data_IF_494852489307
#
_entry.id   IF_494852489307
#
_cell.length_a   1.000
_cell.length_b   1.000
_cell.length_c   1.000
_cell.angle_alpha   90.00
_cell.angle_beta   90.00
_cell.angle_gamma   90.00
#
_symmetry.space_group_name_H-M   'P 1'
#
loop_
_entity.id
_entity.type
_entity.pdbx_description
1 polymer ?
#
# COMPACT_ATOMS: atom_id res chain seq x y z
N UNK A 1 -7.03 -10.53 -20.66
CA UNK A 1 -5.57 -10.05 -21.52
C UNK A 1 -5.31 -9.27 -20.54
N UNK A 2 -3.42 -9.26 -20.61
CA UNK A 2 -2.82 -8.19 -19.98
C UNK A 2 -2.22 -7.22 -21.32
N UNK A 3 -1.55 -6.03 -20.32
CA UNK A 3 -1.57 -5.09 -21.00
C UNK A 3 0.26 -5.15 -21.38
N UNK A 4 0.60 -4.68 -22.40
CA UNK A 4 2.30 -4.72 -23.00
C UNK A 4 2.48 -3.19 -21.82
N UNK A 5 3.60 -3.37 -21.96
CA UNK A 5 4.04 -2.02 -21.40
C UNK A 5 4.32 -0.48 -22.26
N UNK A 6 3.80 -0.73 -23.42
CA UNK A 6 3.77 0.22 -24.44
C UNK A 6 2.41 1.03 -24.51
N UNK A 7 1.50 -0.54 -24.04
CA UNK A 7 -0.09 -0.32 -23.98
C UNK A 7 -0.62 0.22 -22.80
N UNK A 8 1.01 0.31 -21.63
CA UNK A 8 0.27 0.64 -20.40
C UNK A 8 0.73 2.14 -20.25
N UNK A 9 1.57 2.56 -21.18
CA UNK A 9 2.38 4.04 -21.97
C UNK A 9 1.00 4.75 -22.67
N UNK A 10 0.82 3.91 -24.20
CA UNK A 10 -0.25 4.70 -24.79
C UNK A 10 -1.72 4.88 -23.59
N UNK A 11 -2.17 4.03 -22.71
CA UNK A 11 -3.26 4.40 -21.48
C UNK A 11 -2.99 5.60 -20.71
N UNK A 12 -1.51 6.12 -20.83
CA UNK A 12 -1.75 7.32 -19.36
C UNK A 12 -2.50 8.24 -19.70
N UNK A 13 -3.36 8.82 -19.17
CA UNK A 13 -4.15 10.08 -18.73
C UNK A 13 -5.83 9.91 -19.40
N UNK A 14 -5.90 8.72 -19.91
CA UNK A 14 -7.00 8.13 -20.18
C UNK A 14 -7.75 7.03 -19.23
N UNK A 15 -7.00 5.70 -19.01
CA UNK A 15 -7.49 4.84 -18.55
C UNK A 15 -6.83 4.71 -17.42
N UNK A 16 -5.37 5.10 -17.40
CA UNK A 16 -4.12 4.63 -16.45
C UNK A 16 -4.06 6.31 -16.15
N UNK A 17 -3.84 6.57 -14.74
CA UNK A 17 -3.16 7.35 -14.05
C UNK A 17 -1.67 7.00 -12.92
N UNK A 18 -0.74 7.47 -13.04
CA UNK A 18 0.48 6.80 -12.77
C UNK A 18 1.24 8.36 -11.79
N UNK A 19 1.15 8.71 -10.91
CA UNK A 19 1.47 10.07 -10.55
C UNK A 19 2.70 9.83 -9.42
N UNK A 20 4.13 10.13 -9.69
CA UNK A 20 4.58 10.72 -10.85
C UNK A 20 5.20 8.92 -11.80
N UNK A 21 5.34 9.44 -12.77
CA UNK A 21 5.35 8.46 -13.68
C UNK A 21 6.92 8.45 -14.57
N UNK A 22 7.80 7.51 -14.35
CA UNK A 22 8.59 7.65 -14.53
C UNK A 22 8.98 6.72 -15.83
N UNK A 23 9.57 6.70 -17.17
CA UNK A 23 9.87 5.69 -17.81
C UNK A 23 10.45 4.92 -17.67
N UNK A 24 12.26 4.88 -17.04
CA UNK A 24 12.73 3.95 -16.36
C UNK A 24 12.21 3.42 -15.55
N UNK A 25 10.88 2.81 -15.15
CA UNK A 25 10.20 1.90 -14.17
C UNK A 25 8.68 1.54 -14.75
N UNK A 26 8.86 1.44 -16.56
CA UNK A 26 8.06 0.98 -17.35
C UNK A 26 8.93 -0.03 -17.69
N UNK A 27 8.45 -1.88 -17.91
CA UNK A 27 8.43 -3.03 -17.85
C UNK A 27 7.89 -3.49 -19.33
N UNK A 28 8.28 -4.69 -19.59
CA UNK A 28 7.76 -5.23 -20.98
C UNK A 28 5.69 -5.52 -20.59
N UNK A 29 5.05 -5.24 -19.41
CA UNK A 29 4.14 -5.80 -19.44
C UNK A 29 3.63 -5.14 -18.02
N UNK A 30 4.64 -4.30 -16.85
CA UNK A 30 4.27 -3.80 -15.87
C UNK A 30 5.07 -2.22 -15.89
N UNK A 31 4.82 -1.72 -14.97
CA UNK A 31 5.09 -0.54 -14.09
C UNK A 31 5.68 -0.82 -12.48
N UNK A 32 6.83 -0.51 -12.72
CA UNK A 32 7.55 -0.93 -10.60
C UNK A 32 6.99 0.28 -10.12
N UNK A 33 7.14 0.11 -9.18
CA UNK A 33 6.61 1.28 -7.68
C UNK A 33 7.36 1.58 -6.65
N UNK A 34 7.55 2.55 -6.32
CA UNK A 34 8.82 2.45 -5.15
C UNK A 34 7.91 2.52 -3.86
N UNK A 35 9.30 2.40 -2.84
CA UNK A 35 8.43 2.09 -1.61
C UNK A 35 8.33 3.62 -1.00
N UNK A 36 7.45 4.50 -0.20
CA UNK A 36 7.33 5.41 0.45
C UNK A 36 8.54 5.14 1.86
N UNK A 37 8.86 6.63 2.46
CA UNK A 37 9.59 6.13 3.78
C UNK A 37 8.93 6.20 4.59
N UNK A 38 7.56 6.17 5.03
CA UNK A 38 7.17 5.53 6.22
C UNK A 38 6.87 4.13 6.16
N UNK A 39 6.40 3.53 7.38
CA UNK A 39 5.41 2.26 7.55
C UNK A 39 4.57 2.42 9.08
N UNK A 40 3.80 1.43 9.35
CA UNK A 40 2.48 1.69 9.73
C UNK A 40 2.87 0.14 10.91
N UNK A 41 2.97 -0.09 12.01
CA UNK A 41 3.64 -1.34 12.62
C UNK A 41 2.57 -1.56 13.64
N UNK A 42 1.56 -2.40 14.00
CA UNK A 42 0.60 -2.44 14.97
C UNK A 42 0.95 -2.50 16.32
N UNK A 43 0.68 -2.09 17.66
CA UNK A 43 0.77 -2.39 18.65
C UNK A 43 0.40 -3.73 19.47
N UNK A 44 -0.81 -4.10 19.38
CA UNK A 44 -1.10 -5.52 19.46
C UNK A 44 -0.68 -6.20 19.06
N UNK A 45 -0.59 -7.37 19.88
CA UNK A 45 -0.32 -8.49 19.74
C UNK A 45 -1.64 -9.46 18.99
N UNK A 46 -2.70 -9.19 19.65
CA UNK A 46 -3.97 -9.60 18.95
C UNK A 46 -4.97 -8.26 18.13
N UNK A 47 -4.75 -8.51 17.07
CA UNK A 47 -5.64 -7.95 15.96
C UNK A 47 -6.97 -8.31 16.13
N UNK A 48 -7.94 -7.30 16.15
CA UNK A 48 -9.28 -7.54 16.34
C UNK A 48 -10.22 -6.89 15.01
N UNK A 49 -10.71 -7.87 14.33
CA UNK A 49 -11.17 -6.77 12.93
C UNK A 49 -12.45 -6.18 13.53
N UNK A 50 -12.76 -6.35 14.80
CA UNK A 50 -14.58 -5.38 15.11
C UNK A 50 -13.44 -4.39 15.64
N UNK A 51 -12.76 -3.66 15.66
CA UNK A 51 -12.28 -2.37 16.05
C UNK A 51 -11.08 -1.91 15.26
N UNK A 52 -11.01 -0.84 15.55
CA UNK A 52 -9.47 0.00 15.17
C UNK A 52 -8.42 -0.69 16.29
N UNK A 53 -7.48 -0.86 14.99
CA UNK A 53 -6.40 -1.72 16.32
C UNK A 53 -5.35 -0.19 16.33
N UNK A 54 -4.43 -0.28 17.28
CA UNK A 54 -3.27 0.89 17.40
C UNK A 54 -2.33 0.64 16.52
N UNK A 55 -1.76 1.68 16.06
CA UNK A 55 -0.55 1.62 15.63
C UNK A 55 0.76 2.97 15.57
N UNK A 56 1.59 2.15 15.85
CA UNK A 56 2.70 3.65 15.46
C UNK A 56 3.02 3.71 14.13
N UNK A 57 3.99 5.03 13.56
CA UNK A 57 4.53 5.43 12.55
C UNK A 57 6.09 4.57 12.67
N UNK A 58 6.73 4.28 11.47
CA UNK A 58 8.19 4.86 11.47
C UNK A 58 8.86 5.15 10.19
N UNK A 59 9.73 5.74 10.12
CA UNK A 59 10.46 6.32 9.32
C UNK A 59 11.50 5.40 8.66
N UNK A 60 11.87 5.30 7.30
CA UNK A 60 12.45 4.23 6.99
C UNK A 60 14.06 5.37 6.73
N UNK A 61 15.46 4.94 8.13
CA UNK A 61 15.90 5.83 7.54
C UNK A 61 17.04 5.93 6.27
N UNK A 62 17.81 6.71 5.52
CA UNK A 62 18.58 6.89 4.57
C UNK A 62 19.23 5.43 4.58
N UNK A 63 20.01 5.09 5.63
CA UNK A 63 20.83 3.68 5.59
C UNK A 63 20.48 2.47 5.83
N UNK A 64 18.84 2.46 6.06
CA UNK A 64 17.89 1.57 5.61
C UNK A 64 17.43 0.96 7.09
N UNK A 65 16.39 0.21 6.43
CA UNK A 65 15.59 -0.27 8.14
C UNK A 65 15.71 -1.76 7.79
N UNK A 66 15.77 -2.53 9.17
CA UNK A 66 15.68 -3.71 8.82
C UNK A 66 14.49 -4.48 9.51
N UNK A 67 13.41 -4.85 8.64
CA UNK A 67 12.20 -5.70 8.39
C UNK A 67 12.69 -7.10 9.78
N UNK A 68 12.28 -7.23 10.20
CA UNK A 68 12.14 -8.39 10.99
C UNK A 68 10.88 -9.18 10.82
N UNK A 69 11.29 -10.96 10.55
CA UNK A 69 10.42 -11.74 10.67
C UNK A 69 9.32 -11.70 11.50
N UNK A 70 7.86 -12.27 11.52
CA UNK A 70 7.23 -12.85 12.46
C UNK A 70 6.58 -11.07 12.33
N UNK A 71 6.78 -10.36 11.94
CA UNK A 71 6.41 -8.89 12.07
C UNK A 71 4.85 -8.30 10.86
N UNK A 72 4.55 -7.69 10.77
CA UNK A 72 3.66 -7.38 9.42
C UNK A 72 4.01 -5.67 9.79
N UNK A 73 4.09 -4.75 8.87
CA UNK A 73 4.98 -3.80 8.10
C UNK A 73 3.68 -3.25 7.07
N UNK A 74 3.00 -2.29 7.65
CA UNK A 74 2.05 -1.83 6.40
C UNK A 74 2.93 -0.60 5.81
N UNK A 75 2.98 -0.40 4.35
CA UNK A 75 3.78 0.56 3.59
C UNK A 75 2.57 0.87 2.87
N UNK A 76 3.44 2.21 2.01
CA UNK A 76 2.37 2.74 0.58
C UNK A 76 3.42 2.64 -0.46
N UNK A 77 3.21 2.91 -1.48
CA UNK A 77 3.77 2.92 -3.03
C UNK A 77 3.72 4.67 -2.36
N UNK A 78 5.22 5.36 -3.35
CA UNK A 78 5.29 6.81 -3.71
C UNK A 78 4.61 6.76 -4.53
N UNK A 79 4.11 6.34 -6.09
CA UNK A 79 3.17 6.81 -6.62
C UNK A 79 1.84 6.30 -6.80
N UNK A 80 1.07 7.33 -6.89
CA UNK A 80 -0.70 7.01 -7.14
C UNK A 80 -1.18 7.27 -8.07
N UNK A 81 -1.94 6.00 -8.06
CA UNK A 81 -2.98 5.28 -9.47
C UNK A 81 -4.12 5.67 -9.79
N UNK A 82 -4.91 6.21 -10.70
CA UNK A 82 -6.12 5.90 -10.91
C UNK A 82 -6.16 4.39 -12.11
N UNK A 83 -7.51 3.71 -11.80
CA UNK A 83 -7.39 2.54 -13.14
C UNK A 83 -8.87 2.66 -13.23
N UNK A 84 -9.09 2.81 -14.67
CA UNK A 84 -10.18 3.17 -15.71
C UNK A 84 -10.54 1.85 -16.40
N UNK A 85 -11.63 1.07 -16.52
CA UNK A 85 -11.86 0.09 -17.48
C UNK A 85 -11.24 -1.10 -17.54
N UNK A 86 -10.09 -1.40 -16.79
CA UNK A 86 -9.01 -1.84 -16.12
C UNK A 86 -9.08 -3.04 -14.98
N UNK A 87 -8.68 -3.68 -14.47
CA UNK A 87 -8.46 -4.32 -13.57
C UNK A 87 -6.66 -3.79 -12.33
N UNK A 88 -6.17 -3.22 -12.24
CA UNK A 88 -5.24 -3.34 -11.81
C UNK A 88 -4.77 -4.47 -10.58
N UNK A 89 -3.18 -4.82 -11.12
CA UNK A 89 -3.02 -5.96 -9.99
C UNK A 89 -1.41 -6.06 -9.70
N UNK A 90 -1.27 -5.69 -8.19
CA UNK A 90 -0.20 -5.41 -7.58
C UNK A 90 0.97 -6.76 -7.60
N UNK A 91 1.99 -6.66 -7.45
CA UNK A 91 2.95 -8.43 -7.25
C UNK A 91 4.34 -7.71 -6.91
N UNK A 92 5.10 -8.63 -6.50
CA UNK A 92 6.12 -8.25 -5.51
C UNK A 92 6.93 -8.39 -7.05
N UNK A 93 7.99 -8.05 -6.68
CA UNK A 93 9.06 -7.94 -8.46
C UNK A 93 9.84 -9.29 -7.71
N UNK A 94 10.79 -10.32 -8.38
CA UNK A 94 11.56 -11.11 -8.59
C UNK A 94 12.30 -11.09 -7.42
N UNK A 95 13.28 -9.90 -7.86
CA UNK A 95 14.55 -9.76 -7.08
C UNK A 95 14.06 -9.28 -5.09
N UNK A 96 13.13 -8.79 -4.86
CA UNK A 96 12.67 -8.65 -3.99
C UNK A 96 12.13 -10.09 -3.33
N UNK A 97 11.07 -10.55 -3.52
CA UNK A 97 10.79 -11.79 -3.53
C UNK A 97 11.66 -12.77 -3.50
N UNK A 98 12.91 -12.88 -4.03
CA UNK A 98 14.16 -13.47 -3.41
C UNK A 98 14.72 -13.29 -2.20
N UNK A 99 14.74 -12.59 -2.04
CA UNK A 99 15.19 -11.78 -0.50
C UNK A 99 14.43 -12.33 0.64
N UNK A 100 13.39 -13.34 0.50
CA UNK A 100 12.27 -13.60 0.93
C UNK A 100 11.17 -12.47 1.65
N UNK A 101 11.34 -11.44 1.26
CA UNK A 101 9.87 -10.11 1.32
C UNK A 101 9.10 -10.09 0.57
N UNK A 102 7.98 -10.40 1.38
CA UNK A 102 6.57 -10.30 0.69
C UNK A 102 6.29 -8.72 0.51
N UNK A 103 5.56 -8.55 -0.67
CA UNK A 103 4.81 -6.86 -0.31
C UNK A 103 3.41 -6.57 -0.49
N UNK A 104 2.52 -7.85 -0.16
CA UNK A 104 1.58 -7.89 -0.05
C UNK A 104 1.14 -9.70 0.45
N UNK A 105 0.19 -10.01 1.22
CA UNK A 105 0.34 -10.98 1.83
C UNK A 105 -0.73 -12.19 0.83
N UNK A 106 -1.92 -11.46 0.56
CA UNK A 106 -3.02 -11.73 -0.11
C UNK A 106 -3.50 -11.07 -1.34
N UNK A 107 -3.94 -9.61 -0.88
CA UNK A 107 -4.23 -8.47 -1.41
C UNK A 107 -3.85 -8.21 -2.92
N UNK A 108 -3.08 -8.97 -3.85
CA UNK A 108 -2.83 -7.95 -5.14
C UNK A 108 -3.82 -7.86 -5.97
N UNK A 109 -4.62 -8.00 -6.08
CA UNK A 109 -5.70 -7.74 -6.29
C UNK A 109 -6.55 -5.99 -6.71
N UNK A 110 -6.17 -5.45 -7.33
CA UNK A 110 -7.64 -3.87 -7.15
C UNK A 110 -8.84 -3.91 -7.90
N UNK A 111 -9.26 -3.30 -7.52
CA UNK A 111 -10.76 -3.03 -8.58
C UNK A 111 -10.57 -1.89 -9.66
N UNK A 112 -11.81 -2.36 -10.66
CA UNK A 112 -11.78 -1.40 -11.37
C UNK A 112 -12.42 -0.35 -10.74
N UNK A 113 -11.65 1.64 -11.07
CA UNK A 113 -12.14 2.75 -10.55
C UNK A 113 -11.48 2.72 -9.46
N UNK A 114 -10.64 2.34 -8.63
CA UNK A 114 -9.80 2.48 -7.72
C UNK A 114 -8.66 3.74 -8.12
N UNK A 115 -8.72 4.72 -7.00
CA UNK A 115 -8.04 5.71 -7.46
C UNK A 115 -7.23 6.07 -5.75
N UNK A 116 -5.54 6.02 -5.53
CA UNK A 116 -4.77 6.12 -4.91
C UNK A 116 -3.77 5.14 -4.65
N UNK A 117 -2.90 5.35 -3.23
CA UNK A 117 -1.84 4.94 -3.33
C UNK A 117 -2.30 3.12 -2.71
N UNK A 118 -0.90 2.50 -3.03
CA UNK A 118 -1.34 1.03 -2.83
C UNK A 118 -0.36 1.05 -1.45
N UNK A 119 -1.21 0.48 -0.75
CA UNK A 119 -0.74 -0.01 0.58
C UNK A 119 -0.22 -1.27 0.32
N UNK A 120 0.87 -1.39 1.05
CA UNK A 120 1.97 -2.61 0.98
C UNK A 120 1.65 -3.16 2.30
N UNK A 121 1.51 -4.72 2.34
CA UNK A 121 1.42 -5.59 3.33
C UNK A 121 2.64 -6.39 3.75
N UNK A 122 3.75 -5.55 4.02
CA UNK A 122 5.14 -6.15 3.80
C UNK A 122 5.42 -7.50 5.26
N UNK A 123 6.03 -8.27 4.80
CA UNK A 123 6.39 -9.12 5.39
C UNK A 123 7.53 -10.60 4.95
N UNK A 124 8.62 -10.49 6.19
CA UNK A 124 9.70 -10.87 5.78
C UNK A 124 9.97 -12.16 6.53
N UNK A 125 10.44 -13.23 5.52
CA UNK A 125 10.61 -14.54 6.07
C UNK A 125 12.11 -14.45 6.97
N UNK A 126 12.89 -13.71 6.26
CA UNK A 126 14.47 -13.54 7.08
C UNK A 126 14.41 -11.72 7.51
N UNK A 127 15.21 -11.69 8.45
CA UNK A 127 15.57 -10.30 8.28
C UNK A 127 16.11 -9.86 6.86
N UNK A 128 15.30 -8.38 6.58
CA UNK A 128 15.64 -7.86 5.22
C UNK A 128 15.85 -6.48 5.09
N UNK A 129 16.94 -5.87 5.08
CA UNK A 129 17.11 -4.29 5.05
C UNK A 129 16.36 -3.74 3.91
N UNK A 130 15.15 -2.76 3.96
CA UNK A 130 14.95 -2.00 3.05
C UNK A 130 15.64 -0.47 2.93
N UNK A 131 15.14 0.25 1.82
CA UNK A 131 15.70 1.43 1.39
C UNK A 131 14.19 2.34 1.37
N UNK A 132 13.96 3.58 1.46
CA UNK A 132 12.63 4.61 0.96
C UNK A 132 13.39 4.48 -0.73
N UNK A 133 12.46 4.78 -1.48
CA UNK A 133 12.15 4.91 -2.65
C UNK A 133 12.81 3.52 -3.44
N UNK A 134 13.40 2.63 -2.79
CA UNK A 134 13.08 1.32 -3.80
C UNK A 134 12.45 0.93 -4.77
N UNK A 135 12.23 0.50 -5.98
CA UNK A 135 11.25 -0.10 -6.63
C UNK A 135 10.69 -1.35 -5.63
N UNK A 136 9.94 -1.47 -5.16
CA UNK A 136 9.15 -2.38 -4.49
C UNK A 136 8.79 -3.80 -4.97
N UNK A 137 7.35 -3.24 -5.49
CA UNK A 137 6.41 -4.10 -6.34
C UNK A 137 6.26 -3.61 -7.87
N UNK A 138 5.41 -3.78 -8.53
CA UNK A 138 5.02 -3.70 -9.69
C UNK A 138 3.66 -3.63 -9.95
N UNK A 139 3.04 -3.11 -10.55
CA UNK A 139 1.52 -2.86 -11.36
C UNK A 139 1.56 -3.55 -12.52
N UNK A 140 0.97 -4.49 -13.15
CA UNK A 140 0.06 -4.62 -14.30
C UNK A 140 -1.28 -4.04 -14.49
N UNK A 141 -2.21 -4.97 -15.52
CA UNK A 141 -3.22 -4.63 -15.86
C UNK A 141 -4.14 -5.82 -16.17
N UNK A 142 -5.23 -5.89 -16.24
CA UNK A 142 -6.07 -6.83 -17.00
C UNK A 142 -7.19 -6.19 -17.59
N UNK A 143 -7.25 -6.47 -18.74
CA UNK A 143 -8.49 -6.17 -19.35
C UNK A 143 -9.91 -6.71 -19.18
N UNK A 144 -11.09 -6.81 -18.77
CA UNK A 144 -12.03 -6.75 -18.65
C UNK A 144 -13.12 -6.96 -19.30
N UNK A 145 -14.17 -8.01 -19.38
CA UNK A 145 -15.24 -8.11 -20.14
C UNK A 145 -16.13 -8.41 -19.50
N UNK A 146 -17.47 -7.35 -20.28
CA UNK A 146 -18.82 -7.45 -20.10
C UNK A 146 -19.20 -5.66 -19.30
N UNK A 147 -20.63 -5.59 -18.43
CA UNK A 147 -20.49 -3.94 -18.23
C UNK A 147 -20.14 -4.22 -16.86
N UNK A 148 -19.65 -2.99 -16.57
CA UNK A 148 -18.89 -2.43 -15.59
C UNK A 148 -19.01 -1.93 -14.86
N UNK A 149 -19.18 -2.05 -13.18
CA UNK A 149 -19.29 -1.56 -12.02
C UNK A 149 -18.20 -0.87 -11.45
N UNK A 150 -17.57 0.64 -11.49
CA UNK A 150 -16.72 1.12 -10.51
C UNK A 150 -16.74 0.78 -9.30
N UNK A 151 -15.52 0.87 -8.30
CA UNK A 151 -15.26 0.94 -7.03
C UNK A 151 -15.79 2.41 -6.75
N UNK A 152 -16.64 2.48 -6.08
CA UNK A 152 -17.24 3.63 -4.95
C UNK A 152 -17.37 3.19 -3.83
N UNK A 153 -15.89 3.34 -2.41
CA UNK A 153 -16.29 2.90 -1.55
C UNK A 153 -15.51 4.29 -0.32
N UNK A 154 -15.87 4.43 0.68
CA UNK A 154 -15.66 5.41 1.68
C UNK A 154 -14.76 4.57 2.58
N UNK A 155 -13.74 3.03 2.00
CA UNK A 155 -13.03 3.10 3.23
C UNK A 155 -11.74 3.47 2.27
N UNK A 156 -10.99 2.79 0.96
CA UNK A 156 -9.77 3.39 0.63
C UNK A 156 -9.40 4.26 -0.44
N UNK A 157 -11.02 4.10 -1.06
CA UNK A 157 -10.92 5.40 -2.16
C UNK A 157 -10.47 6.59 -2.22
N UNK A 158 -9.57 7.47 -3.16
CA UNK A 158 -8.92 8.43 -2.86
C UNK A 158 -8.05 8.55 -1.53
N UNK A 159 -7.53 7.75 -0.97
CA UNK A 159 -6.63 7.93 0.15
C UNK A 159 -5.39 8.75 -0.31
N UNK A 160 -4.36 8.50 0.90
CA UNK A 160 -3.55 10.10 0.87
C UNK A 160 -2.54 9.32 1.77
N UNK A 161 -2.81 8.74 2.48
CA UNK A 161 -1.95 7.89 3.35
C UNK A 161 -1.70 6.47 3.23
N UNK A 162 -0.90 5.77 3.88
CA UNK A 162 -0.88 4.51 4.65
C UNK A 162 -2.13 3.84 4.72
N UNK A 163 -3.17 2.65 4.61
CA UNK A 163 -4.26 2.61 5.11
C UNK A 163 -4.13 1.16 5.98
N UNK A 164 -4.18 1.51 7.34
CA UNK A 164 -4.36 0.63 8.24
C UNK A 164 -6.06 -0.38 7.86
N UNK A 165 -6.27 -1.65 8.51
CA UNK A 165 -7.08 -2.28 8.30
C UNK A 165 -8.62 -1.20 8.39
N UNK A 166 -9.68 -1.22 7.58
CA UNK A 166 -11.00 -0.60 7.99
C UNK A 166 -11.94 -1.96 8.30
N UNK A 167 -11.92 -2.92 8.02
CA UNK A 167 -12.83 -4.13 8.03
C UNK A 167 -13.78 -3.87 9.47
N UNK A 168 -13.49 -3.44 10.75
CA UNK A 168 -15.15 -3.33 11.44
C UNK A 168 -15.71 -2.01 10.95
N UNK A 169 -15.40 -1.66 9.85
CA UNK A 169 -16.97 -0.64 9.38
C UNK A 169 -17.63 -1.44 8.48
N UNK A 170 -17.43 -2.66 8.19
CA UNK A 170 -18.07 -3.61 7.47
C UNK A 170 -18.90 -4.35 8.61
N UNK A 171 -18.57 -4.23 9.75
CA UNK A 171 -19.50 -5.02 10.76
C UNK A 171 -20.04 -4.16 11.66
N UNK A 172 -20.14 -2.51 10.61
CA UNK A 172 -21.31 -1.78 10.99
C UNK A 172 -20.75 -1.09 12.19
N UNK A 173 -19.65 -1.20 12.66
CA UNK A 173 -18.88 -0.44 13.79
C UNK A 173 -18.21 0.80 13.32
N UNK A 174 -19.11 2.59 13.97
CA UNK A 174 -18.56 3.39 13.42
C UNK A 174 -17.45 4.04 14.74
N UNK A 175 -16.55 3.75 14.55
CA UNK A 175 -15.64 4.29 15.55
C UNK A 175 -14.69 5.16 14.73
N UNK A 176 -14.21 6.49 14.23
CA UNK A 176 -13.56 7.06 13.31
C UNK A 176 -12.62 7.47 14.46
N UNK A 177 -12.47 7.38 15.72
CA UNK A 177 -10.90 7.70 16.50
C UNK A 177 -9.87 6.25 15.87
N UNK A 178 -8.83 6.70 14.87
CA UNK A 178 -7.77 6.30 14.95
C UNK A 178 -7.01 6.88 16.41
N UNK A 179 -6.75 6.20 17.39
CA UNK A 179 -6.14 6.52 18.32
C UNK A 179 -4.32 6.44 18.23
N UNK A 180 -4.36 7.48 17.07
CA UNK A 180 -2.89 7.91 17.13
C UNK A 180 -2.46 8.66 18.58
N UNK A 181 -1.71 7.62 19.14
CA UNK A 181 -0.64 7.80 20.76
C UNK A 181 0.13 9.24 19.97
N UNK A 182 -0.95 10.17 20.53
CA UNK A 182 0.20 11.34 20.60
C UNK A 182 1.12 11.26 21.52
N UNK A 183 2.15 11.54 22.06
CA UNK A 183 3.10 11.17 23.19
C UNK A 183 3.35 13.06 23.37
N UNK A 184 3.23 14.14 22.20
CA UNK A 184 3.24 15.30 22.67
C UNK A 184 2.22 15.71 23.80
N UNK A 185 1.42 15.19 23.65
CA UNK A 185 0.24 15.36 24.98
C UNK A 185 0.37 14.75 26.18
N UNK A 186 0.77 13.60 26.06
CA UNK A 186 1.31 12.75 27.24
C UNK A 186 1.93 13.36 28.26
N UNK A 187 2.89 14.24 27.48
CA UNK A 187 4.99 14.81 28.34
C UNK A 187 4.09 15.94 28.69
N UNK A 188 2.79 16.44 28.35
CA UNK A 188 2.06 18.17 28.82
C UNK A 188 1.70 17.45 30.34
N UNK A 189 0.56 16.58 30.28
CA UNK A 189 0.04 16.12 31.25
C UNK A 189 1.04 15.70 32.47
N UNK A 190 2.61 15.23 32.17
CA UNK A 190 3.66 15.08 32.98
C UNK A 190 4.30 16.04 33.61
N UNK A 191 4.22 17.34 32.38
CA UNK A 191 4.81 18.30 33.35
C UNK A 191 4.06 19.34 34.04
N UNK A 192 2.77 19.19 34.22
CA UNK A 192 1.45 19.93 34.90
C UNK A 192 1.92 19.39 36.58
N UNK A 193 2.69 18.29 36.98
CA UNK A 193 2.70 18.09 38.62
C UNK A 193 3.58 18.01 38.95
#
# INVERSE_FOLDING_TARGET
>A
MILSGSEIKAQLGSNIKIEPFQESQLNPNSYNLRLHDELLVYEEIILDMKRPNRFRRITIPPEGLVLQPSQLYLGRTIEYTETRNLVPMLEGRSSIGRLGLFVHVTAGFGDVGFCGYWTLEMFAVQPVRIYPGVQVCQIFYHTVDGALTEYRSGKYQNNTDIQPSLLFRELGIRDQSQMKLDFESAIKDMSAT
#
